data_IF_621320522800
#
_entry.id   IF_621320522800
#
_cell.length_a   1.000
_cell.length_b   1.000
_cell.length_c   1.000
_cell.angle_alpha   90.00
_cell.angle_beta   90.00
_cell.angle_gamma   90.00
#
_symmetry.space_group_name_H-M   'P 1'
#
loop_
_entity.id
_entity.type
_entity.pdbx_description
1 polymer ?
#
# COMPACT_ATOMS: atom_id res chain seq x y z
N UNK A 1 -10.22 5.43 -8.42
CA UNK A 1 -10.77 4.11 -9.18
C UNK A 1 -11.13 2.89 -8.47
N UNK A 2 -10.25 2.48 -8.01
CA UNK A 2 -10.79 1.14 -6.83
C UNK A 2 -11.78 1.63 -5.74
N UNK A 3 -12.05 2.68 -5.37
CA UNK A 3 -13.04 3.14 -4.22
C UNK A 3 -14.24 2.99 -5.52
N UNK A 4 -14.28 3.82 -6.39
CA UNK A 4 -15.37 4.26 -6.99
C UNK A 4 -16.06 2.87 -7.54
N UNK A 5 -14.86 1.51 -7.96
CA UNK A 5 -15.45 0.73 -8.50
C UNK A 5 -16.70 -0.24 -7.31
N UNK A 6 -15.75 0.32 -6.23
CA UNK A 6 -16.15 -0.59 -5.02
C UNK A 6 -17.57 0.00 -4.70
N UNK A 7 -17.54 0.88 -4.54
CA UNK A 7 -19.17 2.04 -4.16
C UNK A 7 -20.48 1.43 -5.22
N UNK A 8 -19.74 1.43 -6.88
CA UNK A 8 -20.82 0.22 -7.50
C UNK A 8 -20.96 -1.40 -7.30
N UNK A 9 -20.55 -1.85 -6.25
CA UNK A 9 -20.47 -2.88 -6.04
C UNK A 9 -21.98 -2.95 -5.23
N UNK A 10 -22.78 -3.85 -5.98
CA UNK A 10 -24.19 -4.54 -6.11
C UNK A 10 -25.45 -3.82 -5.94
N UNK A 11 -24.86 -2.49 -6.80
CA UNK A 11 -26.14 -1.59 -7.33
C UNK A 11 -26.60 -1.97 -8.45
N UNK A 12 -27.47 -2.18 -8.70
CA UNK A 12 -28.61 -3.11 -9.97
C UNK A 12 -28.74 -1.40 -11.41
N UNK A 13 -28.46 -1.95 -12.17
CA UNK A 13 -28.59 -0.73 -12.99
C UNK A 13 -29.91 0.08 -13.24
N UNK A 14 -30.34 0.94 -13.21
CA UNK A 14 -31.98 1.69 -12.84
C UNK A 14 -32.28 1.21 -14.36
N UNK A 15 -33.58 0.51 -14.73
CA UNK A 15 -34.01 0.38 -15.49
C UNK A 15 -33.86 1.56 -16.99
N UNK A 16 -33.92 2.35 -16.75
CA UNK A 16 -33.23 3.77 -18.00
C UNK A 16 -32.34 3.40 -18.24
N UNK A 17 -31.32 3.01 -18.36
CA UNK A 17 -29.90 2.49 -18.82
C UNK A 17 -29.61 1.58 -19.98
N UNK A 18 -30.47 0.80 -20.79
CA UNK A 18 -30.40 -0.55 -21.21
C UNK A 18 -29.02 0.08 -22.20
N UNK A 19 -28.95 0.77 -22.37
CA UNK A 19 -27.98 1.28 -23.77
C UNK A 19 -26.43 1.45 -23.01
N UNK A 20 -26.40 1.52 -21.67
CA UNK A 20 -25.11 1.48 -21.10
C UNK A 20 -24.87 -0.55 -20.98
N UNK A 21 -25.46 -1.33 -21.17
CA UNK A 21 -25.33 -2.98 -20.90
C UNK A 21 -24.11 -3.32 -21.23
N UNK A 22 -23.53 -3.25 -22.50
CA UNK A 22 -21.93 -3.66 -22.54
C UNK A 22 -20.95 -3.10 -21.84
N UNK A 23 -20.93 -2.02 -21.22
CA UNK A 23 -20.31 -1.47 -20.82
C UNK A 23 -20.42 -2.25 -19.06
N UNK A 24 -21.68 -1.94 -18.83
CA UNK A 24 -22.26 -2.73 -17.28
C UNK A 24 -21.70 -4.14 -17.16
N UNK A 25 -21.56 -4.99 -18.14
CA UNK A 25 -21.46 -5.96 -17.87
C UNK A 25 -19.62 -6.36 -18.14
N UNK A 26 -18.88 -5.40 -18.78
CA UNK A 26 -17.13 -4.97 -18.70
C UNK A 26 -17.47 -4.48 -17.15
N UNK A 27 -17.79 -3.76 -16.72
CA UNK A 27 -17.93 -3.93 -15.24
C UNK A 27 -17.86 -4.45 -14.02
N UNK A 28 -19.17 -5.75 -14.34
CA UNK A 28 -19.29 -6.61 -13.55
C UNK A 28 -18.25 -7.37 -13.41
N UNK A 29 -17.56 -7.96 -14.65
CA UNK A 29 -16.48 -9.04 -15.20
C UNK A 29 -15.29 -8.30 -14.33
N UNK A 30 -14.66 -7.16 -14.32
CA UNK A 30 -13.69 -6.32 -13.46
C UNK A 30 -14.06 -6.44 -12.47
N UNK A 31 -15.60 -6.31 -11.75
CA UNK A 31 -15.55 -5.88 -10.02
C UNK A 31 -15.35 -7.72 -9.66
N UNK A 32 -15.59 -9.12 -10.20
CA UNK A 32 -15.20 -9.96 -9.81
C UNK A 32 -13.25 -10.20 -9.51
N UNK A 33 -12.86 -9.26 -10.56
CA UNK A 33 -11.36 -9.48 -10.56
C UNK A 33 -10.84 -8.59 -9.12
N UNK A 34 -11.71 -7.33 -8.71
CA UNK A 34 -11.20 -6.01 -7.99
C UNK A 34 -11.44 -6.92 -6.24
N UNK A 35 -10.27 -6.70 -5.24
CA UNK A 35 -10.26 -7.12 -4.04
C UNK A 35 -11.15 -7.15 -3.35
N UNK A 36 -11.59 -7.50 -2.51
CA UNK A 36 -12.44 -7.11 -1.71
C UNK A 36 -12.73 -6.20 -0.72
N UNK A 37 -13.56 -4.92 -0.50
CA UNK A 37 -13.39 -4.39 0.53
C UNK A 37 -12.11 -3.90 1.81
N UNK A 38 -12.39 -5.08 2.66
CA UNK A 38 -11.59 -5.52 3.37
C UNK A 38 -9.87 -4.97 3.28
N UNK A 39 -9.53 -5.96 2.32
CA UNK A 39 -8.12 -6.26 1.83
C UNK A 39 -7.82 -4.89 1.21
N UNK A 40 -8.13 -4.07 0.33
CA UNK A 40 -8.31 -3.12 -0.38
C UNK A 40 -8.14 -1.76 1.25
N UNK A 41 -8.71 -1.77 2.09
CA UNK A 41 -8.82 -0.72 3.17
C UNK A 41 -7.59 -1.00 3.54
N UNK A 42 -6.58 -2.32 4.05
CA UNK A 42 -5.68 -2.77 4.75
C UNK A 42 -4.61 -2.13 3.52
N UNK A 43 -4.65 -2.56 2.86
CA UNK A 43 -3.43 -1.84 1.34
C UNK A 43 -3.39 -0.39 1.51
N UNK A 44 -4.54 0.36 1.44
CA UNK A 44 -4.50 1.38 1.61
C UNK A 44 -3.86 2.17 2.91
N UNK A 45 -4.53 1.40 4.03
CA UNK A 45 -3.44 2.09 5.54
C UNK A 45 -2.44 1.90 5.63
N UNK A 46 -1.62 0.40 4.94
CA UNK A 46 -0.01 0.44 4.29
C UNK A 46 0.19 1.29 3.40
N UNK A 47 -0.32 2.37 2.78
CA UNK A 47 -0.02 3.40 1.88
C UNK A 47 0.90 4.52 3.10
N UNK A 48 0.02 4.90 3.76
CA UNK A 48 0.04 5.94 5.34
C UNK A 48 1.59 5.47 5.74
N UNK A 49 2.02 4.96 5.77
CA UNK A 49 3.98 4.54 6.04
C UNK A 49 4.72 4.69 5.07
N UNK A 50 4.61 4.23 3.55
CA UNK A 50 5.40 4.38 2.87
C UNK A 50 5.30 5.81 1.88
N UNK A 51 4.56 6.52 2.49
CA UNK A 51 4.42 7.72 2.40
C UNK A 51 5.24 8.82 3.05
N UNK A 52 5.43 8.50 4.58
CA UNK A 52 5.96 9.08 5.19
C UNK A 52 7.39 8.92 4.71
N UNK A 53 7.74 7.03 4.39
CA UNK A 53 9.33 7.17 4.25
C UNK A 53 9.46 7.74 2.93
N UNK A 54 9.15 8.24 1.90
CA UNK A 54 9.35 8.61 0.83
C UNK A 54 9.36 10.43 1.17
N UNK A 55 8.48 10.93 1.83
CA UNK A 55 8.75 12.51 2.35
C UNK A 55 10.62 12.09 3.15
N UNK A 56 10.70 11.69 3.76
CA UNK A 56 12.21 11.48 4.81
C UNK A 56 12.90 11.20 3.69
N UNK A 57 13.14 10.20 2.70
CA UNK A 57 14.13 10.13 1.76
C UNK A 57 14.23 11.38 0.56
N UNK A 58 13.07 12.79 0.44
CA UNK A 58 13.08 13.36 -0.32
C UNK A 58 14.20 14.50 0.20
N UNK A 59 13.44 14.45 1.56
CA UNK A 59 14.55 15.53 2.32
C UNK A 59 15.74 15.24 2.28
N UNK A 60 16.46 14.24 2.40
CA UNK A 60 17.45 14.09 2.58
C UNK A 60 18.22 13.82 1.80
N UNK A 61 17.76 13.27 0.14
CA UNK A 61 18.38 13.43 -1.21
C UNK A 61 19.42 14.34 -1.29
N UNK A 62 19.07 15.61 -1.04
CA UNK A 62 19.29 16.85 -1.60
C UNK A 62 21.16 16.98 -0.78
N UNK A 63 21.07 16.53 0.63
CA UNK A 63 22.50 16.23 1.01
C UNK A 63 23.53 15.39 0.57
N UNK A 64 23.49 14.98 -0.46
CA UNK A 64 23.89 13.34 -1.12
C UNK A 64 24.72 12.81 -0.38
N UNK A 65 23.86 12.31 0.75
CA UNK A 65 24.47 11.28 1.50
C UNK A 65 23.25 10.50 1.19
N UNK A 66 23.34 8.89 1.06
CA UNK A 66 22.47 7.85 0.73
C UNK A 66 22.19 6.68 1.86
N UNK A 67 22.33 7.32 3.03
CA UNK A 67 22.24 6.18 4.26
C UNK A 67 21.02 4.82 4.07
N UNK A 68 20.07 5.36 3.13
CA UNK A 68 18.77 4.67 3.17
C UNK A 68 19.07 3.08 2.20
N UNK A 69 19.90 2.99 1.54
CA UNK A 69 20.13 1.80 0.78
C UNK A 69 19.68 0.67 1.63
N UNK A 70 20.89 0.96 1.95
CA UNK A 70 20.91 -0.69 2.91
C UNK A 70 19.42 -1.24 3.92
N UNK A 71 19.14 0.41 4.68
CA UNK A 71 18.12 0.02 5.63
C UNK A 71 16.70 0.01 4.14
N UNK A 72 16.55 0.25 3.70
CA UNK A 72 15.48 0.25 2.11
C UNK A 72 15.47 -1.16 1.93
N UNK A 73 16.70 -1.41 1.27
CA UNK A 73 16.64 -2.98 0.82
C UNK A 73 16.43 -4.21 2.10
N UNK A 74 16.77 -4.35 2.91
CA UNK A 74 16.81 -4.65 4.43
C UNK A 74 14.94 -4.89 4.45
N UNK A 75 14.80 -3.33 4.94
CA UNK A 75 12.98 -3.46 4.89
C UNK A 75 12.07 -4.31 3.83
N UNK A 76 12.50 -3.85 2.29
CA UNK A 76 11.70 -4.22 1.60
C UNK A 76 11.98 -5.81 1.09
N UNK A 77 13.41 -6.51 1.71
CA UNK A 77 12.75 -7.75 1.96
C UNK A 77 12.11 -8.61 3.00
N UNK A 78 12.68 -8.11 4.24
CA UNK A 78 11.43 -8.22 5.19
C UNK A 78 10.24 -7.95 4.89
N UNK A 79 9.48 -7.17 4.22
CA UNK A 79 8.16 -6.82 3.80
C UNK A 79 7.84 -7.99 2.46
N UNK A 80 8.87 -8.21 2.10
CA UNK A 80 8.68 -9.30 1.09
C UNK A 80 8.08 -10.08 1.57
N UNK A 81 9.12 -11.24 2.84
CA UNK A 81 9.06 -12.18 3.51
C UNK A 81 8.06 -12.34 3.88
N UNK A 82 7.14 -11.15 4.60
CA UNK A 82 5.67 -11.01 5.66
C UNK A 82 4.82 -10.88 4.82
N UNK A 83 4.80 -10.64 3.46
CA UNK A 83 3.85 -10.91 2.71
C UNK A 83 3.58 -11.73 2.07
N UNK A 84 4.85 -12.63 1.48
CA UNK A 84 4.79 -13.79 1.18
C UNK A 84 4.16 -15.20 2.15
N UNK A 85 5.08 -15.22 3.62
CA UNK A 85 4.37 -16.10 4.24
C UNK A 85 2.74 -16.12 4.86
N UNK A 86 2.30 -14.37 4.80
CA UNK A 86 0.96 -14.03 5.36
C UNK A 86 0.05 -14.31 4.09
N UNK A 87 0.66 -14.35 2.96
CA UNK A 87 -0.09 -14.57 1.77
C UNK A 87 -0.53 -15.97 1.32
N UNK A 88 0.47 -16.63 1.63
CA UNK A 88 0.05 -18.01 1.78
C UNK A 88 -0.59 -18.25 1.75
N UNK A 89 -0.80 -17.83 3.60
CA UNK A 89 -2.05 -19.14 5.11
C UNK A 89 -3.29 -17.84 4.41
N UNK A 90 -3.13 -16.34 4.32
CA UNK A 90 -4.43 -15.54 4.20
C UNK A 90 -5.06 -15.10 2.79
N UNK A 91 -4.27 -15.39 1.99
CA UNK A 91 -4.06 -14.79 0.73
C UNK A 91 -4.20 -13.13 0.75
N UNK A 92 -5.44 -12.58 -0.13
CA UNK A 92 -4.85 -10.84 -0.57
C UNK A 92 -5.41 -10.37 0.99
N UNK A 93 -5.63 -10.86 2.19
CA UNK A 93 -5.95 -9.87 3.32
C UNK A 93 -4.56 -10.47 3.95
N UNK A 94 -3.72 -11.43 3.97
CA UNK A 94 -2.47 -11.55 4.64
C UNK A 94 -1.63 -10.62 4.05
N UNK A 95 -1.49 -10.49 2.64
CA UNK A 95 -0.63 -9.51 2.27
C UNK A 95 -0.57 -7.79 2.49
N UNK A 96 -2.01 -7.93 2.63
CA UNK A 96 -2.44 -6.54 3.48
C UNK A 96 -1.74 -6.16 4.96
N UNK A 97 -1.83 -7.12 5.77
CA UNK A 97 -1.44 -7.14 7.02
C UNK A 97 0.13 -6.97 6.69
N UNK A 98 0.73 -8.36 6.35
CA UNK A 98 2.34 -8.00 5.94
C UNK A 98 2.79 -6.57 5.73
N UNK A 99 2.01 -5.87 5.01
CA UNK A 99 2.65 -4.20 4.64
C UNK A 99 2.30 -3.65 5.45
N UNK A 100 1.12 -3.94 5.73
CA UNK A 100 0.96 -2.96 7.34
C UNK A 100 1.60 -3.05 8.45
N UNK A 101 2.12 -4.48 9.03
CA UNK A 101 2.88 -4.41 10.14
C UNK A 101 4.61 -4.10 9.26
N UNK A 102 4.79 -4.57 8.59
CA UNK A 102 6.28 -3.55 8.30
C UNK A 102 6.35 -2.43 7.64
N UNK A 103 5.26 -2.07 7.15
CA UNK A 103 4.85 0.26 7.26
C UNK A 103 5.41 0.05 9.04
N UNK A 104 4.49 -0.03 9.63
CA UNK A 104 4.48 0.34 11.11
C UNK A 104 5.48 -0.03 11.78
N UNK A 105 6.08 -1.13 11.56
CA UNK A 105 7.21 -1.60 12.88
C UNK A 105 8.82 -1.20 12.56
N UNK A 106 8.57 -1.64 10.72
CA UNK A 106 10.34 -1.79 10.41
C UNK A 106 10.20 -0.27 9.50
N UNK A 107 9.18 0.20 8.78
CA UNK A 107 9.61 1.80 8.00
C UNK A 107 9.84 2.62 9.08
N UNK A 108 8.41 3.01 8.97
CA UNK A 108 8.50 4.37 9.73
C UNK A 108 9.43 4.40 11.33
N UNK A 109 9.86 3.62 11.98
CA UNK A 109 10.98 3.39 13.40
C UNK A 109 12.01 3.83 12.62
N UNK A 110 12.35 2.90 11.16
CA UNK A 110 13.66 2.81 10.46
C UNK A 110 14.11 4.08 9.82
N UNK A 111 13.12 4.70 9.34
CA UNK A 111 13.46 6.23 8.95
C UNK A 111 13.36 7.13 9.48
N UNK A 112 12.58 7.44 10.55
CA UNK A 112 12.52 8.19 11.93
C UNK A 112 13.84 8.03 12.46
N UNK A 113 14.98 6.94 12.89
CA UNK A 113 15.69 7.01 13.47
C UNK A 113 17.12 7.47 13.14
N UNK A 114 16.84 7.43 11.46
CA UNK A 114 18.04 7.49 10.63
C UNK A 114 18.19 9.21 10.31
N UNK A 115 16.63 9.90 9.86
CA UNK A 115 16.41 11.23 10.48
C UNK A 115 16.74 11.90 11.64
N UNK A 116 16.37 11.10 12.84
CA UNK A 116 17.54 11.75 13.65
C UNK A 116 18.90 11.77 14.33
N UNK A 117 19.09 10.70 13.92
CA UNK A 117 20.93 10.59 13.46
C UNK A 117 21.25 11.60 12.58
N UNK A 118 20.73 11.59 11.41
CA UNK A 118 21.55 12.99 10.13
C UNK A 118 21.47 14.33 11.28
N UNK A 119 20.07 14.46 11.64
CA UNK A 119 20.28 16.04 12.13
C UNK A 119 20.96 16.31 13.54
N UNK A 120 21.52 14.61 14.26
CA UNK A 120 21.86 15.02 15.49
C UNK A 120 23.91 14.94 15.13
N UNK A 121 23.79 14.45 13.96
CA UNK A 121 25.61 14.89 12.79
C UNK A 121 25.35 16.35 12.51
N UNK A 122 24.73 17.28 12.50
CA UNK A 122 24.47 18.38 12.43
C UNK A 122 24.36 19.62 12.74
N UNK A 123 24.07 18.68 13.90
CA UNK A 123 24.77 19.99 15.49
C UNK A 123 25.80 19.97 16.06
#
# INVERSE_FOLDING_TARGET
IVWGLQLFQGIALPAGWELLEPVWYLIHKLQERILPLYPTILLTLALVPIHISQCVMAYIRPFKQEPFLLLNTCSQLITGLLVWYFGKTYGPVGAGWGFLIAGYFLTIPGFLLVLQRFIARRK
#
